data_IF_277569857905
#
_entry.id   IF_277569857905
#
_cell.length_a   1.000
_cell.length_b   1.000
_cell.length_c   1.000
_cell.angle_alpha   90.00
_cell.angle_beta   90.00
_cell.angle_gamma   90.00
#
_symmetry.space_group_name_H-M   'P 1'
#
loop_
_entity.id
_entity.type
_entity.pdbx_description
1 polymer ?
#
# COMPACT_ATOMS: atom_id res chain seq x y z
N UNK A 1 -0.58 -2.76 -11.90
CA UNK A 1 -0.17 -3.14 -10.37
C UNK A 1 1.66 -3.56 -10.69
N UNK A 2 1.69 -3.98 -11.76
CA UNK A 2 3.10 -4.91 -12.12
C UNK A 2 4.09 -3.69 -11.55
N UNK A 3 3.93 -2.33 -12.67
CA UNK A 3 5.27 -1.82 -12.52
C UNK A 3 5.44 -0.99 -11.55
N UNK A 4 4.70 -0.91 -10.02
CA UNK A 4 4.84 -0.34 -9.14
C UNK A 4 5.81 -1.00 -7.93
N UNK A 5 5.62 -2.25 -8.34
CA UNK A 5 6.14 -3.88 -7.17
C UNK A 5 7.56 -3.69 -8.50
N UNK A 6 7.72 -3.73 -9.40
CA UNK A 6 9.21 -3.66 -10.27
C UNK A 6 10.35 -2.38 -9.69
N UNK A 7 9.23 -1.45 -9.94
CA UNK A 7 10.16 0.34 -8.82
C UNK A 7 10.51 -0.76 -7.71
N UNK A 8 9.76 -0.90 -6.40
CA UNK A 8 10.25 -1.19 -5.18
C UNK A 8 11.38 -2.26 -5.18
N UNK A 9 11.22 -3.41 -5.75
CA UNK A 9 12.08 -4.14 -6.08
C UNK A 9 13.52 -3.79 -7.00
N UNK A 10 13.50 -2.60 -7.48
CA UNK A 10 14.85 -1.88 -8.32
C UNK A 10 15.27 -1.29 -7.59
N UNK A 11 14.90 -0.29 -6.63
CA UNK A 11 15.08 0.58 -5.13
C UNK A 11 15.63 -0.68 -4.33
N UNK A 12 14.82 -1.11 -3.51
CA UNK A 12 15.97 -2.49 -2.59
C UNK A 12 16.85 -2.83 -3.24
N UNK A 13 17.37 -3.04 -4.42
CA UNK A 13 18.69 -3.72 -5.04
C UNK A 13 19.49 -2.38 -5.31
N UNK A 14 19.49 -1.71 -5.75
CA UNK A 14 20.21 -0.02 -5.28
C UNK A 14 20.71 0.10 -4.41
N UNK A 15 19.81 -0.06 -3.17
CA UNK A 15 19.63 -0.07 -1.58
C UNK A 15 21.08 -0.76 -1.29
N UNK A 16 21.28 -2.07 -1.99
CA UNK A 16 21.79 -3.38 -1.57
C UNK A 16 23.13 -2.87 -1.99
N UNK A 17 22.95 -2.71 -3.20
CA UNK A 17 23.96 -2.47 -4.10
C UNK A 17 25.05 -1.08 -3.13
N UNK A 18 24.32 -0.36 -3.18
CA UNK A 18 25.10 1.47 -2.12
C UNK A 18 25.70 0.37 -1.18
N UNK A 19 25.06 0.22 -0.27
CA UNK A 19 25.69 -0.75 0.78
C UNK A 19 26.89 -1.52 0.62
N UNK A 20 26.77 -2.27 0.08
CA UNK A 20 27.64 -3.40 -0.27
C UNK A 20 28.91 -2.19 -0.65
N UNK A 21 29.03 -1.34 -1.49
CA UNK A 21 29.93 -0.48 -1.75
C UNK A 21 30.66 0.56 -0.57
N UNK A 22 29.62 0.55 0.10
CA UNK A 22 30.26 1.63 1.19
C UNK A 22 30.86 0.75 2.53
N UNK A 23 29.70 -0.70 2.81
CA UNK A 23 30.49 -0.83 3.83
C UNK A 23 31.72 -1.66 3.69
N UNK A 24 31.92 -2.46 2.34
CA UNK A 24 33.07 -3.30 1.99
C UNK A 24 33.09 -4.40 2.05
N UNK A 25 31.84 -4.98 2.88
CA UNK A 25 31.23 -6.39 3.06
C UNK A 25 29.85 -6.14 2.76
N UNK A 26 29.51 -7.90 2.44
CA UNK A 26 28.21 -8.09 2.16
C UNK A 26 27.55 -8.74 3.39
N UNK A 27 27.32 -8.26 4.09
CA UNK A 27 26.55 -8.51 5.70
C UNK A 27 25.32 -8.54 5.23
N UNK A 28 24.57 -9.61 5.67
CA UNK A 28 23.45 -10.09 5.36
C UNK A 28 22.17 -8.81 6.80
N UNK A 29 23.36 -8.73 7.93
CA UNK A 29 22.83 -7.95 9.32
C UNK A 29 22.24 -6.82 8.95
N UNK A 30 23.10 -6.32 7.38
CA UNK A 30 22.96 -4.73 7.31
C UNK A 30 22.09 -4.58 6.16
N UNK A 31 21.46 -5.50 5.49
CA UNK A 31 19.98 -5.87 4.81
C UNK A 31 19.20 -4.87 5.41
N UNK A 32 18.06 -4.65 4.74
CA UNK A 32 17.01 -4.25 5.09
C UNK A 32 15.71 -5.58 5.70
N UNK A 33 15.39 -5.52 6.51
CA UNK A 33 14.48 -6.11 7.71
C UNK A 33 13.07 -6.90 6.98
N UNK A 34 13.03 -7.98 6.92
CA UNK A 34 11.38 -8.66 5.97
C UNK A 34 10.43 -7.78 6.38
N UNK A 35 10.64 -7.26 7.90
CA UNK A 35 9.16 -6.49 8.20
C UNK A 35 9.52 -4.55 7.88
N UNK A 36 10.96 -4.24 7.40
CA UNK A 36 10.65 -3.07 6.52
C UNK A 36 10.44 -2.82 5.40
N UNK A 37 10.86 -4.40 4.68
CA UNK A 37 9.97 -4.39 3.40
C UNK A 37 8.93 -4.68 3.21
N UNK A 38 8.21 -5.27 4.23
CA UNK A 38 6.84 -4.96 4.31
C UNK A 38 6.08 -3.68 4.27
N UNK A 39 6.56 -3.08 5.56
CA UNK A 39 6.01 -1.89 5.85
C UNK A 39 6.05 -1.02 4.49
N UNK A 40 7.64 -0.91 3.98
CA UNK A 40 7.65 0.00 2.65
C UNK A 40 6.52 -0.55 1.33
N UNK A 41 6.35 -1.41 1.44
CA UNK A 41 5.48 -2.30 0.58
C UNK A 41 3.70 -1.62 1.20
N UNK A 42 3.66 -1.84 2.01
CA UNK A 42 2.17 -1.60 2.73
C UNK A 42 1.61 -0.01 2.51
N UNK A 43 3.05 0.82 2.37
CA UNK A 43 2.81 2.53 2.06
C UNK A 43 2.74 2.79 0.75
N UNK A 44 3.30 1.60 -0.08
CA UNK A 44 2.84 2.20 -1.52
C UNK A 44 2.02 1.08 -2.31
N UNK A 45 1.33 0.82 -1.23
CA UNK A 45 -0.26 0.10 -1.50
C UNK A 45 -0.88 1.05 -1.29
N UNK A 46 -1.14 1.75 -0.07
CA UNK A 46 -1.75 2.60 0.43
C UNK A 46 -1.52 3.98 -0.37
N UNK A 47 -0.82 4.48 -0.91
CA UNK A 47 -0.54 5.79 -1.84
C UNK A 47 -1.08 5.21 -3.51
N UNK A 48 -1.17 3.75 -3.29
CA UNK A 48 -1.80 3.80 -5.01
C UNK A 48 -3.49 4.00 -4.85
N UNK A 49 -3.80 3.02 -3.51
CA UNK A 49 -5.38 3.36 -3.20
C UNK A 49 -5.77 4.63 -3.00
N UNK A 50 -5.10 5.45 -2.86
CA UNK A 50 -5.80 6.89 -2.32
C UNK A 50 -5.66 7.83 -4.26
N UNK A 51 -4.45 7.12 -4.56
CA UNK A 51 -4.51 7.81 -6.33
C UNK A 51 -5.36 7.23 -6.86
N UNK A 52 -6.03 6.15 -7.16
CA UNK A 52 -7.17 5.59 -7.21
C UNK A 52 -8.22 6.19 -7.52
N UNK A 53 -8.52 6.45 -5.76
CA UNK A 53 -9.54 7.03 -5.29
C UNK A 53 -9.42 8.41 -5.51
N UNK A 54 -8.64 9.15 -5.67
CA UNK A 54 -8.57 10.56 -6.06
C UNK A 54 -8.99 10.65 -7.64
N UNK A 55 -8.66 9.55 -8.66
CA UNK A 55 -8.99 9.65 -9.91
C UNK A 55 -10.47 8.97 -9.77
N UNK A 56 -10.92 8.38 -9.22
CA UNK A 56 -12.19 8.71 -9.41
C UNK A 56 -13.14 9.73 -9.00
N UNK A 57 -12.79 10.80 -8.59
CA UNK A 57 -13.35 12.26 -8.70
C UNK A 57 -13.65 12.55 -10.62
N UNK A 58 -14.75 12.07 -10.64
CA UNK A 58 -15.49 13.02 -12.34
C UNK A 58 -15.63 14.17 -12.22
N UNK A 59 -15.85 15.01 -10.60
CA UNK A 59 -15.34 16.38 -10.41
C UNK A 59 -14.16 17.34 -10.86
N UNK A 60 -13.09 16.26 -10.53
CA UNK A 60 -11.71 16.82 -11.12
C UNK A 60 -11.25 16.23 -11.93
N UNK A 61 -11.28 14.93 -12.63
CA UNK A 61 -10.55 14.50 -13.69
C UNK A 61 -11.96 14.45 -15.00
N UNK A 62 -13.15 14.86 -14.60
CA UNK A 62 -14.36 14.74 -15.61
C UNK A 62 -14.43 13.60 -16.87
N UNK A 63 -14.40 13.26 -18.00
CA UNK A 63 -14.14 11.92 -18.61
C UNK A 63 -12.88 11.02 -18.97
N UNK A 64 -11.81 11.78 -18.11
CA UNK A 64 -10.66 11.30 -17.93
C UNK A 64 -10.44 10.67 -16.47
N UNK A 65 -11.29 10.51 -15.65
CA UNK A 65 -11.58 9.75 -14.46
C UNK A 65 -12.12 8.43 -14.35
N UNK A 66 -11.53 7.97 -13.39
CA UNK A 66 -11.96 6.28 -13.19
C UNK A 66 -12.72 5.72 -12.59
N UNK A 67 -13.56 5.10 -13.47
CA UNK A 67 -15.19 4.27 -13.09
C UNK A 67 -14.94 4.18 -11.22
N UNK A 68 -15.92 4.20 -9.95
CA UNK A 68 -15.80 3.93 -9.22
C UNK A 68 -15.86 2.21 -9.44
N UNK A 69 -16.93 1.89 -10.39
CA UNK A 69 -16.86 0.24 -10.63
C UNK A 69 -15.59 -0.51 -10.75
N UNK A 70 -14.46 -0.03 -11.67
CA UNK A 70 -13.49 -0.14 -11.89
C UNK A 70 -12.16 -0.52 -10.80
N UNK A 71 -12.06 0.68 -9.92
CA UNK A 71 -11.67 0.45 -8.41
C UNK A 71 -11.63 0.06 -8.00
N UNK A 72 -13.32 0.11 -7.33
CA UNK A 72 -13.85 -1.66 -6.28
C UNK A 72 -13.56 -2.65 -6.97
N UNK A 73 -13.81 -2.98 -8.09
CA UNK A 73 -13.51 -5.02 -8.29
C UNK A 73 -12.01 -5.08 -8.66
N UNK A 74 -11.40 -3.71 -9.07
CA UNK A 74 -9.58 -3.73 -8.73
C UNK A 74 -8.87 -4.56 -7.48
N UNK A 75 -9.94 -3.76 -6.42
CA UNK A 75 -9.34 -3.61 -5.14
C UNK A 75 -10.05 -4.86 -4.04
N UNK A 76 -11.27 -5.04 -4.46
CA UNK A 76 -11.90 -5.71 -3.86
C UNK A 76 -11.00 -7.23 -3.49
N UNK A 77 -10.35 -7.96 -3.89
CA UNK A 77 -9.60 -8.90 -3.55
C UNK A 77 -8.41 -8.56 -2.66
N UNK A 78 -7.56 -7.74 -2.97
CA UNK A 78 -6.41 -7.00 -2.27
C UNK A 78 -6.85 -6.22 -0.77
N UNK A 79 -8.26 -5.98 -0.41
CA UNK A 79 -8.05 -5.32 0.45
C UNK A 79 -8.59 -6.64 1.80
N UNK A 80 -7.75 -6.62 2.91
CA UNK A 80 -7.94 -8.15 3.88
C UNK A 80 -9.29 -7.79 5.09
N UNK A 81 -9.75 -6.57 4.65
CA UNK A 81 -11.28 -6.75 5.36
C UNK A 81 -12.15 -6.89 4.21
N UNK A 82 -12.18 -7.28 3.16
CA UNK A 82 -13.00 -7.38 1.87
C UNK A 82 -14.91 -7.79 2.04
N UNK A 83 -14.93 -8.61 3.50
CA UNK A 83 -15.97 -8.61 3.87
C UNK A 83 -16.66 -7.71 4.75
N UNK A 84 -16.29 -7.20 5.52
CA UNK A 84 -16.66 -6.17 6.04
C UNK A 84 -16.35 -4.11 5.55
N UNK A 85 -15.84 -4.53 4.55
CA UNK A 85 -16.40 -2.98 3.80
C UNK A 85 -17.06 -2.88 3.14
N UNK A 86 -17.91 -1.25 3.11
CA UNK A 86 -18.81 -0.92 2.36
C UNK A 86 -18.70 -1.22 0.86
N UNK A 87 -20.10 -1.59 0.46
CA UNK A 87 -19.97 -1.51 -1.08
C UNK A 87 -19.45 -0.17 -1.54
N UNK A 88 -19.64 1.11 -1.31
CA UNK A 88 -18.85 1.94 -1.75
C UNK A 88 -17.76 2.55 -0.71
N UNK A 89 -16.73 1.68 -0.35
CA UNK A 89 -15.83 2.28 0.94
C UNK A 89 -14.83 3.42 0.73
N UNK A 90 -14.87 3.42 -1.14
CA UNK A 90 -13.90 4.71 -1.81
C UNK A 90 -14.46 5.84 -1.13
N UNK A 91 -16.16 5.90 -0.96
CA UNK A 91 -16.68 7.50 -0.58
C UNK A 91 -16.24 7.74 0.97
N UNK A 92 -16.43 6.42 1.59
CA UNK A 92 -16.31 6.39 2.91
C UNK A 92 -14.82 7.03 4.10
N UNK A 93 -15.05 7.18 5.26
CA UNK A 93 -13.11 7.09 5.76
C UNK A 93 -12.26 6.08 5.16
N UNK A 94 -11.04 6.57 5.14
CA UNK A 94 -9.73 6.27 4.94
C UNK A 94 -9.54 4.44 5.15
N UNK A 95 -9.80 3.89 4.11
CA UNK A 95 -9.34 2.32 4.02
C UNK A 95 -7.79 2.56 4.19
N UNK A 96 -7.32 1.75 5.44
CA UNK A 96 -5.85 0.99 5.13
C UNK A 96 -5.70 -0.26 4.75
N UNK A 97 -5.00 -0.56 4.24
CA UNK A 97 -4.34 -1.86 3.55
C UNK A 97 -3.14 -2.50 4.75
N UNK A 98 -3.67 -3.62 5.07
CA UNK A 98 -2.98 -4.40 5.82
C UNK A 98 -2.52 -4.30 7.01
N UNK A 99 -3.21 -3.51 8.05
CA UNK A 99 -2.77 -3.33 9.53
C UNK A 99 -3.41 -4.62 10.36
N UNK A 100 -3.28 -5.67 10.95
CA UNK A 100 -3.59 -6.00 11.94
C UNK A 100 -5.02 -5.22 13.24
N UNK A 101 -5.81 -5.26 12.88
CA UNK A 101 -6.37 -4.64 14.19
C UNK A 101 -5.93 -5.36 14.95
N UNK A 102 -5.13 -4.84 15.78
CA UNK A 102 -4.55 -5.66 17.40
C UNK A 102 -4.36 -4.48 18.04
N UNK A 103 -4.98 -3.30 17.72
CA UNK A 103 -5.25 -2.12 18.51
C UNK A 103 -6.16 -1.42 19.07
N UNK A 104 -7.47 -1.69 18.77
CA UNK A 104 -8.46 -0.87 19.47
C UNK A 104 -9.83 -1.88 19.81
N UNK A 105 -8.96 -2.83 21.00
CA UNK A 105 -9.85 -3.06 22.26
C UNK A 105 -8.97 -3.16 23.46
N UNK A 106 -8.60 -2.17 23.28
CA UNK A 106 -8.41 -1.49 24.56
C UNK A 106 -8.64 -0.45 25.21
N UNK A 107 -9.51 0.54 24.69
CA UNK A 107 -10.01 1.40 25.46
C UNK A 107 -11.16 2.12 25.37
N UNK A 108 -12.03 1.05 25.66
CA UNK A 108 -13.31 0.76 25.67
C UNK A 108 -14.18 0.28 27.09
N UNK A 109 -13.00 0.05 28.16
CA UNK A 109 -13.37 -0.86 29.40
C UNK A 109 -12.16 -0.12 30.56
N UNK A 110 -12.51 0.99 30.49
CA UNK A 110 -11.99 1.68 32.06
C UNK A 110 -13.16 2.79 32.52
#
# INVERSE_FOLDING_TARGET
MRQRTMHIIWVLRCERRILKYICNNDDEEEWQSASEIKARWLVLIDARLELDRVMTSRSKFGRRGIRMETVLSSWSGVLYQGKNLPKDWIVGPRVLVGSSARSCEAALNR
#
